data_IF_002694512237
#
_entry.id   IF_002694512237
#
_cell.length_a   1.000
_cell.length_b   1.000
_cell.length_c   1.000
_cell.angle_alpha   90.00
_cell.angle_beta   90.00
_cell.angle_gamma   90.00
#
_symmetry.space_group_name_H-M   'P 1'
#
loop_
_entity.id
_entity.type
_entity.pdbx_description
1 polymer ?
2 non-polymer ?
3 water ?
#
# COMPACT_ATOMS: atom_id res chain seq x y z
C UNK A 1 0.00 10.79 2.55
N UNK A 2 -1.07 10.37 2.86
CA UNK A 2 -2.30 10.51 2.17
C UNK A 2 -2.83 9.22 1.58
N UNK A 3 -4.16 9.13 1.44
CA UNK A 3 -4.80 7.90 0.94
C UNK A 3 -4.43 7.37 -0.36
N UNK A 4 -3.68 8.17 -1.20
CA UNK A 4 -3.11 7.60 -2.38
C UNK A 4 -2.25 6.33 -2.12
N UNK A 5 -1.69 6.32 -0.87
CA UNK A 5 -0.96 5.14 -0.46
C UNK A 5 -1.69 3.82 -0.62
N UNK A 6 -3.04 3.79 -0.67
CA UNK A 6 -3.70 2.62 -0.98
C UNK A 6 -3.33 1.89 -2.20
N UNK A 7 -2.66 2.58 -3.13
CA UNK A 7 -2.17 1.93 -4.33
C UNK A 7 -1.11 0.91 -4.01
N UNK A 8 -0.55 0.92 -2.80
CA UNK A 8 0.24 -0.16 -2.32
C UNK A 8 -0.38 -1.54 -2.47
N UNK A 9 -1.75 -1.57 -2.56
CA UNK A 9 -2.45 -2.85 -2.76
C UNK A 9 -2.01 -3.59 -3.98
N UNK A 10 -1.37 -2.88 -4.97
CA UNK A 10 -0.84 -3.48 -6.14
C UNK A 10 0.45 -4.28 -5.86
N UNK A 11 0.93 -4.29 -4.59
CA UNK A 11 2.17 -5.01 -4.30
C UNK A 11 2.13 -6.50 -4.44
N UNK A 12 1.01 -7.10 -4.31
CA UNK A 12 0.94 -8.51 -4.55
C UNK A 12 1.66 -9.30 -3.57
N UNK A 13 1.63 -8.84 -2.28
CA UNK A 13 2.22 -9.58 -1.27
C UNK A 13 2.34 -8.64 0.01
N UNK A 14 3.14 -9.12 0.94
CA UNK A 14 3.21 -8.36 2.25
C UNK A 14 3.64 -6.91 2.06
N UNK A 15 4.43 -6.58 0.99
CA UNK A 15 4.76 -5.24 0.76
C UNK A 15 3.66 -4.29 0.52
N UNK A 16 2.43 -4.84 0.17
CA UNK A 16 1.25 -4.04 0.08
C UNK A 16 0.93 -3.34 1.38
N UNK A 17 1.42 -3.90 2.52
CA UNK A 17 1.25 -3.22 3.78
C UNK A 17 1.91 -1.85 3.86
N UNK A 18 2.86 -1.57 2.90
CA UNK A 18 3.39 -0.22 2.82
C UNK A 18 2.33 0.84 2.61
N UNK A 19 1.12 0.42 2.17
CA UNK A 19 0.00 1.34 2.07
C UNK A 19 -0.35 2.00 3.38
N UNK A 20 0.06 1.37 4.51
CA UNK A 20 -0.14 1.99 5.84
C UNK A 20 0.53 3.36 5.88
N UNK A 21 1.50 3.62 5.02
CA UNK A 21 2.11 4.95 4.92
C UNK A 21 1.17 6.06 4.62
N UNK A 22 -0.04 5.69 4.15
CA UNK A 22 -1.07 6.70 3.88
C UNK A 22 -1.53 7.43 5.17
N UNK A 23 -1.39 6.80 6.34
X LIG B 1 -1.97 -7.34 -1.77
X LIG B 1 -0.96 -7.36 -2.51
X LIG B 1 -2.85 -6.46 -1.97
X LIG B 1 -2.20 -8.38 -0.51
#
# INVERSE_FOLDING_TARGET
XGXAXXAXXAGGGGXALXALXAX
ACT C O OXT CH3
#
